data_IF_248134683790
#
_entry.id   IF_248134683790
#
_cell.length_a   1.000
_cell.length_b   1.000
_cell.length_c   1.000
_cell.angle_alpha   90.00
_cell.angle_beta   90.00
_cell.angle_gamma   90.00
#
_symmetry.space_group_name_H-M   'P 1'
#
loop_
_entity.id
_entity.type
_entity.pdbx_description
1 polymer ?
#
# COMPACT_ATOMS: atom_id res chain seq x y z
N UNK A 1 -7.93 13.67 -9.84
CA UNK A 1 -6.45 12.91 -9.67
C UNK A 1 -5.79 11.93 -9.97
N UNK A 2 -4.88 11.79 -10.38
CA UNK A 2 -4.19 10.49 -11.26
C UNK A 2 -2.84 10.29 -10.47
N UNK A 3 -3.02 8.64 -10.39
CA UNK A 3 -1.49 8.34 -9.79
C UNK A 3 -0.64 8.27 -11.13
N UNK A 4 0.22 8.96 -10.97
CA UNK A 4 1.45 9.53 -11.92
C UNK A 4 3.07 8.18 -12.25
N UNK A 5 2.93 7.75 -10.29
CA UNK A 5 4.20 7.06 -10.27
C UNK A 5 3.87 6.64 -8.77
N UNK A 6 4.72 4.78 -8.85
CA UNK A 6 4.40 4.71 -7.96
C UNK A 6 6.31 4.30 -7.47
N UNK A 7 6.99 4.33 -6.36
CA UNK A 7 8.17 4.09 -6.02
C UNK A 7 7.98 3.07 -4.81
N UNK A 8 8.77 2.04 -5.01
CA UNK A 8 8.67 1.16 -3.71
C UNK A 8 10.08 0.49 -3.63
N UNK A 9 10.79 0.26 -2.27
CA UNK A 9 11.64 -0.20 -1.96
C UNK A 9 11.72 -1.34 -0.61
N UNK A 10 12.59 -2.36 -0.55
CA UNK A 10 12.00 -3.55 0.59
C UNK A 10 10.67 -3.63 0.77
N UNK A 11 9.62 -4.00 -0.38
CA UNK A 11 8.00 -4.29 -0.07
C UNK A 11 8.30 -5.53 -1.17
N UNK A 12 7.87 -6.79 0.07
CA UNK A 12 7.57 -8.13 -0.21
C UNK A 12 8.72 -8.88 -1.45
N UNK A 13 9.08 -8.73 -2.56
CA UNK A 13 10.02 -9.56 -3.59
C UNK A 13 10.85 -8.22 -4.13
N UNK A 14 10.54 -7.06 -3.51
CA UNK A 14 11.54 -5.95 -4.33
C UNK A 14 12.81 -5.80 -3.20
N UNK A 15 13.87 -5.85 -3.55
CA UNK A 15 14.88 -5.39 -2.00
C UNK A 15 15.15 -3.92 -2.87
N UNK A 16 15.95 -4.15 -4.01
CA UNK A 16 15.94 -2.46 -4.43
C UNK A 16 14.69 -1.70 -4.60
N UNK A 17 15.06 -0.13 -4.68
CA UNK A 17 13.90 1.01 -5.11
C UNK A 17 13.67 0.34 -6.53
N UNK A 18 12.31 0.54 -7.10
CA UNK A 18 12.10 0.50 -8.37
C UNK A 18 10.90 1.98 -7.93
N UNK A 19 11.21 2.33 -9.58
CA UNK A 19 10.39 3.44 -9.82
C UNK A 19 9.34 3.46 -11.44
N UNK A 20 7.81 3.63 -11.03
CA UNK A 20 6.74 3.08 -12.07
C UNK A 20 6.10 4.16 -12.77
N UNK A 21 6.43 4.44 -14.00
CA UNK A 21 5.62 5.75 -14.20
C UNK A 21 4.07 4.85 -14.62
N UNK A 22 3.02 5.50 -14.20
CA UNK A 22 1.55 5.31 -15.00
C UNK A 22 1.11 5.86 -16.16
N UNK A 23 0.56 5.61 -17.10
CA UNK A 23 0.02 5.76 -18.39
C UNK A 23 -1.39 5.85 -17.66
N UNK A 24 -2.00 6.55 -18.57
CA UNK A 24 -3.68 6.29 -18.92
C UNK A 24 -4.07 5.46 -18.58
N UNK A 25 -3.57 4.24 -19.38
CA UNK A 25 -3.78 2.52 -19.58
C UNK A 25 -2.23 2.26 -18.85
N UNK A 26 -2.27 1.10 -17.72
CA UNK A 26 -1.07 0.61 -17.38
C UNK A 26 -0.97 -0.93 -17.54
N UNK A 27 -0.46 -1.65 -18.41
CA UNK A 27 -0.35 -3.11 -18.05
C UNK A 27 0.62 -3.65 -17.40
N UNK A 28 0.38 -4.44 -16.49
CA UNK A 28 1.32 -5.62 -15.84
C UNK A 28 1.48 -6.34 -16.36
N UNK A 29 2.09 -6.71 -16.92
CA UNK A 29 2.67 -8.41 -17.74
C UNK A 29 4.12 -9.28 -17.47
N UNK A 30 4.28 -10.54 -17.53
CA UNK A 30 5.20 -10.74 -16.84
C UNK A 30 5.30 -12.16 -16.06
N UNK A 31 6.75 -12.98 -16.34
CA UNK A 31 6.33 -14.19 -15.45
C UNK A 31 5.29 -14.46 -13.83
N UNK A 32 4.46 -15.31 -13.85
CA UNK A 32 4.06 -15.44 -12.26
C UNK A 32 5.62 -15.13 -11.52
N UNK A 33 4.88 -14.36 -10.22
CA UNK A 33 5.73 -14.20 -8.73
C UNK A 33 6.74 -12.97 -9.48
N UNK A 34 6.61 -12.50 -10.42
CA UNK A 34 7.35 -11.24 -11.22
C UNK A 34 7.18 -9.81 -10.38
N UNK A 35 6.41 -9.86 -8.86
CA UNK A 35 6.10 -8.73 -8.42
C UNK A 35 4.88 -7.93 -8.75
N UNK A 36 4.28 -8.38 -9.75
CA UNK A 36 2.90 -7.38 -9.94
C UNK A 36 1.97 -7.63 -9.19
N UNK A 37 1.86 -8.51 -8.75
CA UNK A 37 0.92 -8.52 -7.33
C UNK A 37 1.57 -7.65 -5.92
N UNK A 38 2.88 -7.29 -6.03
CA UNK A 38 3.45 -6.54 -5.00
C UNK A 38 2.99 -5.13 -5.38
N UNK A 39 3.10 -4.57 -6.81
CA UNK A 39 3.09 -3.31 -6.76
C UNK A 39 1.99 -3.05 -6.59
N UNK A 40 0.24 -3.62 -7.64
CA UNK A 40 -1.00 -3.50 -7.14
C UNK A 40 -1.22 -3.05 -5.52
N UNK A 41 -0.66 -4.66 -4.82
CA UNK A 41 -0.81 -4.17 -3.08
C UNK A 41 -0.20 -3.10 -2.45
N UNK A 42 0.83 -2.78 -2.74
CA UNK A 42 1.25 -1.18 -2.34
C UNK A 42 0.14 0.06 -2.52
N UNK A 43 -0.10 -0.25 -3.84
CA UNK A 43 -1.24 1.31 -3.86
C UNK A 43 -2.41 0.67 -3.40
N UNK A 44 -2.90 -0.76 -3.21
CA UNK A 44 -4.46 -0.78 -2.68
C UNK A 44 -4.15 -0.94 -1.18
N UNK A 45 -3.28 -1.44 -0.66
CA UNK A 45 -2.92 -0.84 0.94
C UNK A 45 -2.86 0.51 1.18
N UNK A 46 -2.53 1.60 0.62
CA UNK A 46 -2.16 3.13 0.72
C UNK A 46 -3.65 3.64 1.01
N UNK A 47 -4.53 3.18 -0.07
CA UNK A 47 -6.20 3.26 -0.54
C UNK A 47 -6.98 2.84 0.76
N UNK A 48 -6.85 1.44 1.15
CA UNK A 48 -7.61 0.73 1.93
C UNK A 48 -7.43 1.82 3.45
N UNK A 49 -6.12 2.28 3.98
CA UNK A 49 -6.09 2.46 4.96
C UNK A 49 -6.48 3.48 5.85
N UNK A 50 -7.48 4.74 5.05
CA UNK A 50 -8.46 5.82 5.10
C UNK A 50 -7.66 6.92 5.89
N UNK A 51 -6.33 6.67 6.60
CA UNK A 51 -5.67 7.78 6.97
C UNK A 51 -4.04 7.42 6.67
N UNK A 52 -4.00 7.13 5.60
CA UNK A 52 -2.58 6.90 4.53
C UNK A 52 -2.32 8.67 4.60
N UNK A 53 -1.47 8.94 4.54
CA UNK A 53 0.26 8.50 4.84
C UNK A 53 0.50 8.57 6.12
N UNK A 54 -0.41 8.79 7.56
CA UNK A 54 -0.26 8.28 8.42
C UNK A 54 -0.13 6.64 8.86
N UNK A 55 -0.98 6.12 8.49
CA UNK A 55 -1.70 4.77 8.72
C UNK A 55 -1.32 3.94 7.29
N UNK A 56 -0.59 2.64 7.51
CA UNK A 56 -0.79 1.79 6.15
C UNK A 56 -1.23 0.39 6.95
N UNK A 57 -2.48 -0.05 6.46
CA UNK A 57 -3.14 -0.98 6.75
C UNK A 57 -3.10 -2.03 5.54
N UNK A 58 -2.04 -3.44 6.20
CA UNK A 58 -1.47 -3.98 5.57
C UNK A 58 -2.64 -4.86 4.91
N UNK A 59 -3.46 -5.17 5.91
CA UNK A 59 -5.40 -5.73 5.93
C UNK A 59 -6.77 -5.20 5.75
N UNK A 60 -7.53 -5.40 4.78
CA UNK A 60 -8.66 -4.74 4.91
C UNK A 60 -9.41 -4.69 3.44
N UNK A 61 -9.97 -3.83 3.11
CA UNK A 61 -11.46 -4.23 2.18
C UNK A 61 -10.48 -4.55 0.79
N UNK A 62 -9.25 -4.45 0.48
CA UNK A 62 -8.72 -4.75 -0.56
C UNK A 62 -8.01 -6.36 -0.96
N UNK A 63 -7.18 -5.73 -0.08
CA UNK A 63 -6.10 -7.04 -0.07
C UNK A 63 -5.82 -7.26 1.71
N UNK A 64 -5.63 -8.79 1.66
CA UNK A 64 -4.44 -8.86 3.28
C UNK A 64 -3.10 -9.51 3.25
N UNK A 65 -2.38 -8.81 3.38
CA UNK A 65 -0.68 -8.79 3.13
C UNK A 65 -0.42 -9.79 4.56
N UNK A 66 -1.22 -9.58 5.62
CA UNK A 66 -0.56 -10.22 7.10
C UNK A 66 0.26 -9.21 7.42
N UNK A 67 1.30 -9.22 8.43
CA UNK A 67 2.05 -9.02 9.52
C UNK A 67 3.28 -7.80 8.63
N UNK A 68 4.06 -7.05 9.26
CA UNK A 68 5.24 -6.18 8.74
C UNK A 68 6.06 -7.18 7.87
N UNK A 69 6.31 -8.39 8.71
CA UNK A 69 7.07 -9.22 8.55
C UNK A 69 6.63 -10.12 7.00
N UNK A 70 5.66 -10.53 7.00
CA UNK A 70 4.96 -11.05 5.56
C UNK A 70 5.20 -9.73 4.40
N UNK A 71 5.23 -8.48 4.71
CA UNK A 71 4.99 -7.51 3.35
C UNK A 71 7.06 -6.93 3.07
N UNK A 72 7.82 -6.87 4.21
CA UNK A 72 9.23 -6.43 4.18
C UNK A 72 9.79 -7.63 3.42
N UNK A 73 10.62 -6.79 2.60
CA UNK A 73 11.73 -8.23 1.86
C UNK A 73 12.56 -8.70 3.02
N UNK A 74 12.46 -10.37 2.14
CA UNK A 74 13.13 -11.44 2.73
C UNK A 74 13.15 -11.26 4.38
N UNK A 75 11.75 -10.78 4.73
CA UNK A 75 11.02 -10.88 6.22
C UNK A 75 11.81 -10.44 7.08
N UNK A 76 12.57 -9.64 6.40
CA UNK A 76 13.97 -8.64 7.66
C UNK A 76 12.91 -7.94 8.42
N UNK A 77 13.06 -7.63 9.40
CA UNK A 77 12.17 -6.55 10.20
C UNK A 77 13.16 -5.52 10.88
N UNK A 78 14.79 -5.84 10.35
CA UNK A 78 15.25 -4.86 10.62
C UNK A 78 15.31 -3.36 9.63
N UNK A 79 14.70 -3.36 8.44
CA UNK A 79 14.57 -2.93 6.84
C UNK A 79 13.08 -2.13 7.43
N UNK A 80 13.48 -0.75 6.62
CA UNK A 80 12.62 -0.06 6.12
C UNK A 80 11.42 -0.38 5.22
N UNK A 81 10.18 -0.22 5.05
CA UNK A 81 9.60 -0.26 3.70
C UNK A 81 9.52 1.02 3.32
N UNK A 82 10.02 1.53 1.89
CA UNK A 82 9.30 2.21 1.59
C UNK A 82 8.68 2.76 0.53
N UNK A 83 7.21 3.53 0.38
CA UNK A 83 6.56 3.69 -0.48
C UNK A 83 6.08 5.33 -0.74
N UNK A 84 6.39 5.20 -2.02
CA UNK A 84 6.46 6.88 -2.86
C UNK A 84 5.48 6.95 -4.08
N UNK A 85 4.25 7.49 -3.53
CA UNK A 85 2.79 8.22 -4.78
C UNK A 85 3.31 9.18 -5.13
N UNK A 86 3.07 9.59 -6.29
CA UNK A 86 3.19 10.86 -7.28
C UNK A 86 2.01 10.94 -7.84
N UNK A 87 0.85 12.17 -7.43
CA UNK A 87 -0.24 11.86 -7.92
C UNK A 87 -0.32 13.80 -8.83
N UNK A 88 -1.10 13.94 -9.78
CA UNK A 88 -1.69 14.82 -10.13
C UNK A 88 -2.47 15.37 -10.42
N UNK A 89 -3.31 16.59 -10.40
CA UNK A 89 -4.76 17.16 -10.77
C UNK A 89 -4.17 18.41 -11.87
N UNK A 90 -5.31 19.32 -12.57
CA UNK A 90 -5.55 20.62 -12.68
C UNK A 90 -4.77 21.81 -11.65
N UNK A 91 -4.45 21.32 -10.41
CA UNK A 91 -4.04 21.97 -9.40
C UNK A 91 -2.51 21.46 -9.04
N UNK A 92 -1.60 20.63 -9.71
CA UNK A 92 -0.55 20.50 -9.46
C UNK A 92 -0.23 19.32 -9.32
N UNK A 93 1.07 18.86 -9.05
CA UNK A 93 1.86 17.92 -8.26
C UNK A 93 1.88 17.66 -7.15
N UNK A 94 1.55 16.24 -6.59
CA UNK A 94 1.66 16.04 -5.13
C UNK A 94 2.64 14.91 -5.12
N UNK A 95 3.61 14.29 -4.22
CA UNK A 95 3.94 13.59 -4.10
C UNK A 95 4.06 13.65 -1.83
N UNK A 96 3.73 12.03 -1.90
CA UNK A 96 3.84 11.75 -0.90
C UNK A 96 4.95 10.07 -0.43
N UNK A 97 5.83 10.42 0.44
CA UNK A 97 7.10 9.19 0.58
C UNK A 97 6.85 9.00 2.34
N UNK A 98 6.63 7.94 2.38
CA UNK A 98 6.78 6.93 3.84
C UNK A 98 7.35 6.07 3.82
N UNK A 99 8.25 5.83 5.19
CA UNK A 99 8.74 4.62 5.47
C UNK A 99 8.52 4.11 7.11
N UNK A 100 8.10 2.98 6.62
CA UNK A 100 7.56 2.25 7.68
C UNK A 100 8.59 1.42 8.53
N UNK A 101 8.34 1.18 9.38
CA UNK A 101 9.15 -0.45 10.65
C UNK A 101 8.53 -0.98 11.14
N UNK A 102 8.87 -2.07 11.37
CA UNK A 102 7.73 -2.98 12.69
C UNK A 102 7.42 -2.26 13.94
N UNK A 103 6.22 -1.99 14.60
CA UNK A 103 5.85 -1.99 15.21
C UNK A 103 5.75 -3.23 16.29
N UNK A 104 7.07 -3.43 17.57
CA UNK A 104 6.89 -4.14 18.22
C UNK A 104 6.63 -4.91 19.13
N UNK A 105 4.35 -4.42 19.07
CA UNK A 105 4.24 -4.40 20.06
C UNK A 105 2.68 -5.41 19.39
N UNK A 106 2.65 -5.07 17.74
CA UNK A 106 1.51 -5.53 17.58
C UNK A 106 2.07 -6.36 15.81
N UNK A 107 2.83 -6.29 15.46
CA UNK A 107 4.11 -6.32 14.61
C UNK A 107 3.04 -6.08 12.84
N UNK A 108 2.46 -5.09 13.39
CA UNK A 108 1.92 -4.19 12.12
C UNK A 108 3.08 -3.24 11.80
N UNK A 109 2.99 -2.68 10.86
CA UNK A 109 3.78 -1.17 10.07
C UNK A 109 3.36 -0.39 11.11
N UNK A 110 4.26 0.96 11.44
CA UNK A 110 4.39 1.86 12.39
C UNK A 110 5.15 2.92 11.09
N UNK A 111 4.65 4.19 11.18
CA UNK A 111 5.29 5.21 10.58
C UNK A 111 6.47 5.60 11.30
N UNK A 112 7.65 5.67 10.10
CA UNK A 112 9.04 6.11 10.55
C UNK A 112 9.10 7.16 10.32
N UNK A 113 9.04 7.56 9.02
CA UNK A 113 9.49 9.01 8.44
C UNK A 113 8.17 9.06 7.52
N UNK A 114 7.10 10.45 7.06
CA UNK A 114 6.73 11.17 6.06
C UNK A 114 7.54 12.13 5.46
N UNK A 115 7.78 11.92 4.25
CA UNK A 115 7.88 13.73 3.25
C UNK A 115 6.17 14.08 2.53
N UNK A 116 5.73 14.76 2.40
CA UNK A 116 4.74 15.01 1.59
C UNK A 116 5.14 16.54 1.37
N UNK A 117 4.49 16.70 -0.11
CA UNK A 117 4.55 17.79 -1.14
C UNK A 117 3.95 17.84 -2.17
N UNK A 118 3.47 19.14 -1.66
CA UNK A 118 2.32 19.79 -2.52
C UNK A 118 3.03 21.01 -3.51
N UNK A 119 2.30 21.53 -4.56
CA UNK A 119 2.85 23.36 -5.31
C UNK A 119 3.27 24.31 -4.08
N UNK A 120 2.23 24.00 -2.88
CA UNK A 120 2.19 25.45 -2.11
C UNK A 120 2.83 25.11 -0.79
N UNK A 121 2.85 23.80 -0.32
CA UNK A 121 3.33 23.29 1.15
C UNK A 121 3.98 22.31 1.24
N UNK A 122 5.16 21.71 2.32
CA UNK A 122 5.88 20.74 2.31
C UNK A 122 5.37 20.11 3.82
N UNK A 123 5.49 19.05 4.03
CA UNK A 123 4.82 18.72 5.45
C UNK A 123 6.25 17.10 5.65
N UNK A 124 7.24 17.53 6.33
CA UNK A 124 7.62 16.57 6.93
C UNK A 124 7.26 15.50 8.39
N UNK A 125 6.87 14.57 8.72
CA UNK A 125 7.16 14.03 9.75
C UNK A 125 8.11 13.09 10.48
N UNK A 126 9.00 12.87 11.21
CA UNK A 126 10.22 11.82 11.72
C UNK A 126 9.93 11.42 12.89
N UNK A 127 9.46 9.91 12.96
CA UNK A 127 9.72 9.56 14.13
C UNK A 127 10.99 9.53 15.59
N UNK A 128 11.13 9.64 16.64
CA UNK A 128 12.04 10.12 17.24
C UNK A 128 11.76 9.33 18.64
N UNK A 129 12.94 9.22 19.03
CA UNK A 129 13.33 7.90 20.49
C UNK A 129 11.99 8.66 21.31
N UNK A 130 11.71 7.75 22.12
CA UNK A 130 10.41 7.37 23.06
C UNK A 130 9.17 7.93 22.26
N UNK A 131 8.80 7.11 21.12
CA UNK A 131 8.03 7.15 20.36
C UNK A 131 7.08 8.78 20.13
N UNK A 132 7.97 9.90 20.25
CA UNK A 132 7.69 11.32 19.40
C UNK A 132 7.60 11.42 17.98
N UNK A 133 6.78 12.48 17.66
CA UNK A 133 7.58 12.56 16.26
C UNK A 133 7.68 14.30 16.41
N UNK A 134 8.71 14.50 15.59
CA UNK A 134 8.88 15.91 14.54
C UNK A 134 8.13 16.21 13.72
N UNK A 135 7.53 17.56 13.76
CA UNK A 135 6.81 17.57 12.24
C UNK A 135 7.08 19.14 12.18
N UNK A 136 7.41 18.93 10.98
CA UNK A 136 8.16 20.39 9.87
C UNK A 136 6.78 20.38 9.06
N UNK A 137 6.18 21.91 8.95
CA UNK A 137 5.67 22.45 7.66
C UNK A 137 6.08 23.71 7.42
N UNK A 138 6.37 23.37 6.16
CA UNK A 138 6.44 25.06 5.61
C UNK A 138 5.85 25.04 4.29
N UNK A 139 4.85 26.33 4.59
CA UNK A 139 4.02 27.05 3.33
C UNK A 139 4.87 28.07 2.42
N UNK A 140 4.42 28.31 0.85
CA UNK A 140 4.36 29.97 0.42
C UNK A 140 3.49 30.79 1.34
N UNK A 141 2.89 30.42 2.43
CA UNK A 141 1.49 31.38 2.99
C UNK A 141 2.32 32.12 4.60
N UNK A 142 2.33 30.21 5.13
CA UNK A 142 2.77 30.33 6.57
C UNK A 142 3.83 30.34 6.88
N UNK A 143 4.43 31.13 8.05
CA UNK A 143 5.91 30.90 8.32
C UNK A 143 6.12 29.16 8.86
N UNK A 144 7.17 28.92 8.57
CA UNK A 144 7.57 27.54 9.03
C UNK A 144 7.18 26.89 10.09
N UNK A 145 6.28 25.88 10.74
CA UNK A 145 6.07 25.51 12.02
C UNK A 145 6.78 23.95 11.98
N UNK A 146 7.46 23.99 13.56
CA UNK A 146 7.74 22.80 13.66
C UNK A 146 7.41 22.42 15.14
N UNK A 147 6.93 21.47 15.10
CA UNK A 147 6.02 20.84 16.47
C UNK A 147 6.39 19.59 17.19
N UNK A 148 6.83 19.45 18.37
CA UNK A 148 7.41 18.20 18.84
C UNK A 148 5.92 17.29 19.31
N UNK A 149 5.10 16.53 19.31
CA UNK A 149 3.59 15.86 19.27
C UNK A 149 4.40 14.40 19.77
N UNK A 150 3.50 13.55 20.99
CA UNK A 150 3.23 12.53 21.43
C UNK A 150 2.54 11.62 20.40
N UNK A 151 1.57 12.61 19.72
CA UNK A 151 0.43 12.32 19.25
C UNK A 151 0.03 12.57 17.41
N UNK A 152 0.14 11.84 16.60
CA UNK A 152 -0.41 12.38 15.45
C UNK A 152 -1.63 13.29 15.14
N UNK A 153 -2.43 12.67 15.73
CA UNK A 153 -3.70 12.90 15.54
C UNK A 153 -3.83 14.85 16.05
N UNK A 154 -2.93 15.47 16.99
CA UNK A 154 -2.74 16.45 16.71
C UNK A 154 -2.72 17.07 15.31
N UNK A 155 -2.09 16.76 14.67
CA UNK A 155 -2.25 17.36 13.10
C UNK A 155 -3.48 17.61 12.22
N UNK A 156 -4.45 16.39 13.02
CA UNK A 156 -5.63 16.62 12.38
C UNK A 156 -6.50 17.94 12.59
N UNK A 157 -5.86 18.78 13.62
CA UNK A 157 -6.66 20.36 13.56
C UNK A 157 -5.98 21.62 12.98
N UNK A 158 -5.02 21.12 12.61
CA UNK A 158 -3.95 22.55 12.09
C UNK A 158 -3.75 22.76 10.34
N UNK A 159 -3.39 21.48 9.69
CA UNK A 159 -2.62 21.48 8.33
C UNK A 159 -3.23 21.13 7.27
N UNK A 160 -3.61 22.04 6.50
CA UNK A 160 -4.11 22.01 5.22
C UNK A 160 -3.99 20.57 4.42
N UNK A 161 -2.13 20.64 3.96
CA UNK A 161 -1.96 19.82 3.46
C UNK A 161 -2.12 18.09 3.48
N UNK A 162 -2.18 18.00 5.17
CA UNK A 162 -2.38 16.54 5.32
C UNK A 162 -3.78 15.67 5.13
N UNK A 163 -4.59 17.44 5.08
CA UNK A 163 -6.53 17.00 5.00
C UNK A 163 -6.19 16.45 3.70
N UNK A 164 -5.40 17.12 2.85
CA UNK A 164 -5.77 17.24 1.50
C UNK A 164 -5.22 15.44 1.20
N UNK A 165 -4.26 15.22 1.12
CA UNK A 165 -3.35 14.17 1.23
C UNK A 165 -4.34 13.14 1.20
N UNK A 166 -5.26 13.15 2.55
CA UNK A 166 -6.11 12.15 2.88
C UNK A 166 -7.40 12.01 2.34
N UNK A 167 -8.09 13.21 2.57
CA UNK A 167 -9.64 13.11 1.64
C UNK A 167 -8.76 12.57 -0.13
N UNK A 168 -7.59 12.68 -0.68
CA UNK A 168 -7.13 12.21 -2.01
C UNK A 168 -7.55 10.36 -2.37
N UNK A 169 -7.05 9.91 -1.13
CA UNK A 169 -6.66 8.73 -0.66
C UNK A 169 -8.33 7.89 -0.37
N UNK A 170 -8.97 8.72 0.03
CA UNK A 170 -10.27 8.79 0.68
C UNK A 170 -11.33 8.58 -0.58
N UNK A 171 -10.89 9.66 -1.49
CA UNK A 171 -11.56 9.62 -2.75
C UNK A 171 -11.24 8.87 -3.85
N UNK A 172 -10.01 7.99 -3.88
CA UNK A 172 -9.46 6.71 -4.49
C UNK A 172 -10.37 5.63 -3.81
N UNK A 173 -11.06 5.45 -2.51
CA UNK A 173 -11.39 4.35 -2.19
C UNK A 173 -12.85 4.43 -2.61
N UNK A 174 -13.65 5.34 -3.22
CA UNK A 174 -14.75 5.69 -3.20
C UNK A 174 -14.90 5.49 -4.09
N UNK A 175 -14.11 5.58 -5.16
CA UNK A 175 -14.13 5.43 -6.52
C UNK A 175 -13.51 4.00 -7.44
N UNK A 176 -13.20 3.24 -6.85
CA UNK A 176 -12.92 2.02 -6.86
C UNK A 176 -13.91 1.31 -7.81
N UNK A 177 -14.11 0.71 -8.81
CA UNK A 177 -15.06 0.04 -9.49
C UNK A 177 -14.96 -1.39 -9.14
N UNK A 178 -13.76 -1.88 -9.40
CA UNK A 178 -13.80 -3.21 -9.03
C UNK A 178 -12.54 -3.85 -8.95
N UNK A 179 -12.20 -4.47 -8.14
CA UNK A 179 -10.87 -5.45 -7.58
C UNK A 179 -11.61 -6.59 -7.87
N UNK A 180 -10.87 -7.11 -8.34
CA UNK A 180 -10.94 -9.04 -8.87
C UNK A 180 -10.76 -9.23 -10.28
N UNK A 181 -10.70 -10.82 -10.06
CA UNK A 181 -10.92 -11.66 -11.12
C UNK A 181 -11.95 -11.11 -12.30
N UNK A 182 -11.54 -10.97 -13.70
CA UNK A 182 -12.60 -10.52 -15.00
C UNK A 182 -12.70 -12.55 -14.77
N UNK A 183 -12.24 -13.28 -14.74
CA UNK A 183 -12.85 -14.70 -14.77
C UNK A 183 -13.59 -15.08 -13.86
N UNK A 184 -15.10 -15.29 -14.19
CA UNK A 184 -15.90 -16.61 -13.58
C UNK A 184 -14.86 -17.96 -13.41
N UNK A 185 -15.02 -18.05 -11.77
CA UNK A 185 -14.11 -19.59 -11.84
C UNK A 185 -15.12 -20.07 -12.73
N UNK A 186 -14.66 -20.85 -13.76
CA UNK A 186 -15.17 -21.97 -14.58
C UNK A 186 -15.87 -23.08 -13.19
N UNK A 187 -17.00 -23.54 -13.32
CA UNK A 187 -17.25 -25.15 -12.43
C UNK A 187 -16.59 -25.81 -12.12
N UNK A 188 -15.83 -25.83 -11.10
CA UNK A 188 -15.08 -27.37 -10.94
C UNK A 188 -16.10 -28.32 -10.61
N UNK A 189 -16.21 -29.31 -11.82
CA UNK A 189 -16.68 -30.52 -11.47
C UNK A 189 -15.53 -31.42 -10.95
N UNK A 190 -15.56 -31.38 -9.79
CA UNK A 190 -14.74 -32.31 -9.50
C UNK A 190 -15.26 -34.21 -9.63
N UNK A 191 -14.66 -34.29 -10.01
CA UNK A 191 -14.98 -36.10 -10.65
C UNK A 191 -14.23 -36.79 -9.75
N UNK A 192 -14.80 -36.98 -8.36
CA UNK A 192 -14.27 -38.41 -7.76
C UNK A 192 -15.06 -39.17 -8.01
N UNK A 193 -14.15 -39.99 -8.93
CA UNK A 193 -14.48 -41.42 -9.30
C UNK A 193 -13.86 -42.20 -8.43
N UNK A 194 -14.95 -42.16 -7.03
CA UNK A 194 -14.66 -43.58 -6.31
C UNK A 194 -14.41 -44.55 -6.35
N UNK A 195 -12.49 -44.78 -6.50
CA UNK A 195 -12.14 -46.15 -6.69
C UNK A 195 -12.93 -47.49 -6.40
N UNK A 196 -13.67 -47.21 -6.02
CA UNK A 196 -14.55 -48.69 -5.05
C UNK A 196 -15.62 -49.25 -6.42
N UNK A 197 -15.84 -48.30 -7.52
CA UNK A 197 -16.65 -49.13 -8.63
C UNK A 197 -16.28 -49.74 -9.79
N UNK A 198 -14.44 -50.04 -9.67
CA UNK A 198 -13.71 -50.59 -10.68
C UNK A 198 -13.74 -52.03 -10.83
N UNK A 199 -14.15 -52.93 -9.47
CA UNK A 199 -14.51 -54.17 -9.22
C UNK A 199 -15.97 -54.80 -9.43
N UNK A 200 -16.18 -55.00 -10.67
CA UNK A 200 -17.77 -55.51 -11.09
C UNK A 200 -17.82 -55.34 -12.77
N UNK A 201 -16.81 -56.22 -13.42
CA UNK A 201 -17.27 -56.57 -14.56
C UNK A 201 -16.64 -58.16 -15.05
N UNK A 202 -17.28 -58.78 -14.46
CA UNK A 202 -16.81 -60.07 -14.66
C UNK A 202 -16.44 -60.44 -16.50
N UNK A 203 -15.68 -62.07 -16.33
CA UNK A 203 -15.46 -62.46 -17.42
C UNK A 203 -16.16 -62.86 -18.41
N UNK A 204 -17.03 -62.66 -19.79
CA UNK A 204 -17.25 -63.43 -20.39
C UNK A 204 -16.40 -63.90 -21.86
N UNK A 205 -16.32 -65.35 -21.57
CA UNK A 205 -15.59 -66.36 -22.73
C UNK A 205 -16.78 -65.97 -23.78
N UNK A 206 -16.53 -65.68 -24.96
CA UNK A 206 -16.56 -66.62 -26.31
C UNK A 206 -15.41 -65.89 -27.43
#
# INVERSE_FOLDING_TARGET
>A
MRIRNLSIQNFKCFEERIDLEFGKLTLLTGANSSGKSSIIYSILGAIQSGEFPLHFSTNGKYVDMGDFKEIVYNHDTNKNIEICLTLDDDSGVYTVKSLWEEDKINSLPTLNTLWAHSPDDTLSIIKQEKGKFTISYDSSILKEINIVTDNLCDIKSRKSLYFLIIDIFNTYDDHINFIGSFRLQPKRTYLEQAKSEINNAEYYYE
#
